data_IF_942298773804
#
_entry.id   IF_942298773804
#
_cell.length_a   1.000
_cell.length_b   1.000
_cell.length_c   1.000
_cell.angle_alpha   90.00
_cell.angle_beta   90.00
_cell.angle_gamma   90.00
#
_symmetry.space_group_name_H-M   'P 1'
#
loop_
_entity.id
_entity.type
_entity.pdbx_description
1 polymer ?
#
# COMPACT_ATOMS: atom_id res chain seq x y z
N UNK A 1 2.03 -28.56 30.01
CA UNK A 1 1.35 -27.28 29.99
C UNK A 1 0.52 -27.39 28.98
N UNK A 2 -0.92 -27.08 28.57
CA UNK A 2 -1.72 -27.04 27.60
C UNK A 2 -1.34 -25.89 26.62
N UNK A 3 -0.37 -25.79 25.47
CA UNK A 3 -0.31 -24.79 25.12
C UNK A 3 -1.65 -24.20 24.26
N UNK A 4 -2.66 -23.01 24.78
CA UNK A 4 -3.51 -22.48 24.58
C UNK A 4 -3.22 -21.54 23.25
N UNK A 5 -3.38 -22.07 21.97
CA UNK A 5 -3.24 -21.18 20.83
C UNK A 5 -4.73 -21.04 20.45
N UNK A 6 -4.52 -19.47 20.36
CA UNK A 6 -5.75 -18.60 19.70
C UNK A 6 -6.37 -19.77 18.78
N UNK A 7 -7.62 -19.67 18.50
CA UNK A 7 -8.33 -20.36 17.32
C UNK A 7 -7.97 -19.25 16.06
N UNK A 8 -7.90 -19.84 14.71
CA UNK A 8 -7.42 -19.31 13.54
C UNK A 8 -8.18 -17.55 13.34
N UNK A 9 -9.94 -18.02 13.53
CA UNK A 9 -10.91 -17.45 13.55
C UNK A 9 -10.70 -15.92 14.21
N UNK A 10 -10.43 -16.03 15.54
CA UNK A 10 -10.34 -14.92 16.47
C UNK A 10 -9.07 -14.24 16.24
N UNK A 11 -7.85 -15.01 15.87
CA UNK A 11 -6.89 -14.43 14.68
C UNK A 11 -6.63 -13.48 14.01
N UNK A 12 -7.47 -13.41 13.16
CA UNK A 12 -8.11 -13.14 11.88
C UNK A 12 -9.04 -11.93 12.19
N UNK A 13 -9.75 -11.93 13.50
CA UNK A 13 -10.69 -10.56 13.25
C UNK A 13 -9.53 -9.69 14.57
N UNK A 14 -8.76 -9.94 15.47
CA UNK A 14 -8.21 -9.29 15.70
C UNK A 14 -7.01 -8.53 14.82
N UNK A 15 -6.55 -9.21 13.97
CA UNK A 15 -5.98 -8.72 12.56
C UNK A 15 -6.24 -7.83 11.83
N UNK A 16 -7.47 -8.19 11.44
CA UNK A 16 -8.84 -7.27 11.07
C UNK A 16 -8.40 -5.59 11.61
N UNK A 17 -8.43 -5.62 12.60
CA UNK A 17 -8.56 -4.10 13.58
C UNK A 17 -7.17 -3.46 13.47
N UNK A 18 -6.35 -4.22 12.99
CA UNK A 18 -4.89 -3.96 13.35
C UNK A 18 -4.62 -2.86 12.03
N UNK A 19 -4.12 -1.47 12.49
CA UNK A 19 -3.76 -0.54 11.29
C UNK A 19 -2.73 -1.12 9.45
N UNK A 20 -3.12 -0.73 8.87
CA UNK A 20 -2.27 -1.53 7.92
C UNK A 20 -0.82 -0.97 8.39
N UNK A 21 -0.27 -0.27 8.43
CA UNK A 21 1.52 -0.02 8.79
C UNK A 21 1.70 -1.29 9.62
N UNK A 22 1.29 -1.21 10.80
CA UNK A 22 1.53 -2.47 11.64
C UNK A 22 1.58 -3.78 10.89
N UNK A 23 0.30 -4.17 10.25
CA UNK A 23 0.02 -5.45 9.57
C UNK A 23 1.10 -5.46 8.54
N UNK A 24 1.63 -4.45 8.24
CA UNK A 24 2.90 -4.34 7.40
C UNK A 24 4.41 -5.35 7.61
N UNK A 25 4.57 -4.71 9.18
CA UNK A 25 5.79 -5.01 9.69
C UNK A 25 5.14 -6.26 10.55
N UNK A 26 3.99 -6.66 10.89
CA UNK A 26 3.58 -8.43 11.00
C UNK A 26 4.16 -9.50 10.19
N UNK A 27 4.05 -8.83 8.82
CA UNK A 27 4.50 -9.81 7.31
C UNK A 27 5.90 -10.70 8.04
N UNK A 28 6.66 -9.71 8.96
CA UNK A 28 7.77 -10.67 9.61
C UNK A 28 8.13 -12.21 10.33
N UNK A 29 7.11 -11.65 11.08
CA UNK A 29 6.77 -12.64 12.33
C UNK A 29 6.70 -14.03 12.53
N UNK A 30 5.36 -14.86 11.29
CA UNK A 30 5.37 -15.68 11.02
C UNK A 30 4.84 -15.76 9.53
N UNK A 31 4.95 -17.04 9.29
CA UNK A 31 4.68 -17.70 7.60
C UNK A 31 3.54 -17.94 7.39
N UNK A 32 2.06 -18.35 8.52
CA UNK A 32 0.92 -17.96 8.58
C UNK A 32 0.52 -16.57 8.00
N UNK A 33 0.97 -15.27 9.04
CA UNK A 33 0.20 -14.43 8.68
C UNK A 33 1.31 -13.65 7.40
N UNK A 34 1.99 -13.84 7.16
CA UNK A 34 2.24 -13.33 5.35
C UNK A 34 1.20 -13.99 4.49
N UNK A 35 1.28 -14.93 4.95
CA UNK A 35 0.23 -15.75 4.00
C UNK A 35 -1.24 -14.57 4.27
N UNK A 36 -2.21 -15.37 5.22
CA UNK A 36 -2.83 -14.49 5.73
C UNK A 36 -3.45 -12.96 4.88
N UNK A 37 -1.67 -12.12 5.30
CA UNK A 37 -1.97 -10.89 4.48
C UNK A 37 -1.92 -10.57 3.08
N UNK A 38 -1.95 -11.67 2.44
CA UNK A 38 -2.11 -11.41 0.72
C UNK A 38 -3.38 -12.23 0.42
N UNK A 39 -4.09 -12.64 1.27
CA UNK A 39 -5.10 -13.23 1.03
C UNK A 39 -6.74 -12.25 0.59
N UNK A 40 -7.05 -12.15 -0.49
CA UNK A 40 -7.55 -11.37 -0.62
C UNK A 40 -8.82 -11.28 0.31
N UNK A 41 -9.87 -12.40 0.55
CA UNK A 41 -10.87 -12.02 1.32
C UNK A 41 -10.52 -11.32 2.86
N UNK A 42 -8.94 -11.76 2.88
CA UNK A 42 -8.47 -11.19 4.51
C UNK A 42 -8.75 -9.15 4.37
N UNK A 43 -7.81 -9.28 3.00
CA UNK A 43 -7.34 -7.39 2.23
C UNK A 43 -8.70 -6.75 2.10
N UNK A 44 -9.81 -7.45 1.44
CA UNK A 44 -11.23 -7.28 1.39
C UNK A 44 -11.47 -6.59 2.96
N UNK A 45 -12.28 -7.63 3.91
CA UNK A 45 -12.17 -7.54 4.97
C UNK A 45 -11.80 -6.59 6.04
N UNK A 46 -10.54 -6.40 5.86
CA UNK A 46 -9.69 -5.94 6.67
C UNK A 46 -10.07 -3.83 5.57
N UNK A 47 -9.89 -4.05 4.52
CA UNK A 47 -10.29 -2.71 3.82
C UNK A 47 -11.81 -2.28 4.23
N UNK A 48 -12.84 -2.71 4.75
CA UNK A 48 -13.82 -2.53 4.96
C UNK A 48 -14.08 -2.39 6.24
N UNK A 49 -13.51 -2.69 7.08
CA UNK A 49 -13.26 -2.15 8.32
C UNK A 49 -11.99 -1.36 8.96
N UNK A 50 -11.71 -0.58 7.97
CA UNK A 50 -10.42 0.31 7.91
C UNK A 50 -11.02 1.76 7.86
N UNK A 51 -9.93 2.65 8.69
CA UNK A 51 -10.82 4.23 8.29
C UNK A 51 -10.16 4.56 7.20
N UNK A 52 -10.71 5.39 6.35
CA UNK A 52 -10.32 5.94 5.56
C UNK A 52 -8.82 6.42 5.14
N UNK A 53 -7.93 5.89 4.00
CA UNK A 53 -6.72 6.51 3.89
C UNK A 53 -6.13 6.89 2.39
N UNK A 54 -5.83 7.76 2.26
CA UNK A 54 -5.76 8.34 0.66
C UNK A 54 -4.22 9.14 0.77
N UNK A 55 -3.38 9.07 -0.17
CA UNK A 55 -2.29 9.09 -0.76
C UNK A 55 -2.53 10.49 -1.74
N UNK A 56 -1.97 11.79 -1.13
CA UNK A 56 -2.02 13.12 -1.80
C UNK A 56 -0.61 13.30 -2.23
N UNK A 57 -0.44 13.59 -3.90
CA UNK A 57 0.56 14.23 -4.14
C UNK A 57 0.50 15.74 -4.21
N UNK A 58 1.73 16.54 -4.05
CA UNK A 58 1.96 17.73 -3.45
C UNK A 58 2.71 18.02 -4.66
N UNK A 59 2.96 19.32 -4.59
CA UNK A 59 4.03 19.87 -5.57
C UNK A 59 5.61 19.16 -4.82
N UNK A 60 5.82 19.37 -3.45
CA UNK A 60 6.76 18.50 -3.00
C UNK A 60 6.90 17.54 -1.94
N UNK A 61 5.51 17.00 -1.80
CA UNK A 61 5.59 16.02 -0.81
C UNK A 61 4.77 14.96 -1.58
N UNK A 62 4.96 13.58 -1.15
CA UNK A 62 3.66 12.77 -0.84
C UNK A 62 3.18 12.75 0.72
N UNK A 63 1.75 12.79 0.80
CA UNK A 63 1.60 12.66 1.97
C UNK A 63 0.18 11.87 2.31
N UNK A 64 0.17 10.39 3.33
CA UNK A 64 -0.93 9.93 3.73
C UNK A 64 -1.79 10.56 4.62
N UNK A 65 -2.88 10.38 4.07
CA UNK A 65 -4.08 11.24 5.26
C UNK A 65 -4.96 10.00 5.63
N UNK A 66 -5.10 9.87 7.02
CA UNK A 66 -6.25 9.34 7.19
C UNK A 66 -7.02 9.74 8.35
N UNK A 67 -7.68 9.30 8.25
CA UNK A 67 -9.77 10.11 8.40
C UNK A 67 -10.10 9.07 9.30
N UNK A 68 -10.19 9.71 11.15
CA UNK A 68 -11.30 8.98 11.92
C UNK A 68 -12.44 9.38 12.25
N UNK A 69 -13.66 8.35 12.20
CA UNK A 69 -15.02 9.02 11.94
C UNK A 69 -15.27 8.22 13.38
N UNK A 70 -14.74 8.12 13.81
CA UNK A 70 -15.76 7.24 15.81
C UNK A 70 -16.07 9.17 16.45
N UNK A 71 -16.41 9.17 17.81
CA UNK A 71 -16.76 9.74 18.41
C UNK A 71 -16.85 11.33 18.39
N UNK A 72 -14.76 11.08 17.79
CA UNK A 72 -14.60 13.23 17.73
C UNK A 72 -13.62 12.75 16.36
N UNK A 73 -14.15 12.93 15.41
CA UNK A 73 -13.40 12.85 14.69
C UNK A 73 -12.05 13.77 14.03
N UNK A 74 -11.44 12.80 13.71
CA UNK A 74 -9.88 13.26 13.34
C UNK A 74 -9.30 13.03 11.97
N UNK A 75 -8.38 14.25 11.63
CA UNK A 75 -7.59 14.05 10.22
C UNK A 75 -6.49 13.89 10.40
N UNK A 76 -5.38 13.12 10.52
CA UNK A 76 -3.93 12.57 10.81
C UNK A 76 -3.09 13.08 9.05
N UNK A 77 -2.74 13.73 8.90
CA UNK A 77 -1.57 13.66 7.94
C UNK A 77 -0.51 13.87 8.26
N UNK A 78 0.20 12.33 7.63
CA UNK A 78 1.21 12.19 7.29
C UNK A 78 2.37 12.34 6.06
N UNK A 79 3.32 13.35 5.92
CA UNK A 79 4.44 13.77 4.73
C UNK A 79 5.30 12.37 4.63
N UNK A 80 5.14 11.36 3.66
CA UNK A 80 6.42 10.08 3.31
C UNK A 80 7.74 10.85 2.42
N UNK A 81 8.59 10.85 2.93
CA UNK A 81 9.76 11.49 2.42
C UNK A 81 10.12 10.07 0.92
N UNK A 82 9.72 11.13 -0.15
CA UNK A 82 10.23 10.36 -0.97
C UNK A 82 10.89 11.35 -1.71
N UNK A 83 11.72 11.28 -2.15
CA UNK A 83 12.53 11.45 -3.24
C UNK A 83 12.53 12.16 -4.86
N UNK A 84 11.88 11.61 -4.91
CA UNK A 84 11.38 11.05 -6.61
C UNK A 84 9.91 12.21 -6.90
N UNK A 85 9.81 13.01 -7.17
CA UNK A 85 8.80 14.15 -8.19
C UNK A 85 8.34 14.01 -9.06
N UNK A 86 8.29 12.70 -9.91
CA UNK A 86 7.79 12.63 -10.93
C UNK A 86 6.23 12.54 -10.86
N UNK A 87 5.61 12.22 -11.93
CA UNK A 87 3.94 12.41 -12.14
C UNK A 87 3.20 11.49 -11.53
N UNK A 88 2.18 11.26 -11.00
CA UNK A 88 1.70 9.70 -10.59
C UNK A 88 0.80 9.75 -11.56
N UNK A 89 1.33 8.15 -12.32
CA UNK A 89 0.58 7.32 -13.50
C UNK A 89 -0.68 6.61 -12.66
N UNK A 90 -0.56 6.38 -11.65
CA UNK A 90 -1.24 5.48 -11.53
C UNK A 90 -1.43 4.18 -10.42
N UNK A 91 -2.30 3.32 -9.54
CA UNK A 91 -2.06 2.77 -8.68
C UNK A 91 -2.63 1.47 -8.82
N UNK A 92 -1.83 0.45 -8.77
CA UNK A 92 -2.23 -0.97 -8.65
C UNK A 92 -1.69 -1.79 -7.52
N UNK A 93 -2.81 -2.54 -6.58
CA UNK A 93 -2.85 -3.64 -5.22
C UNK A 93 -1.99 -2.70 -4.45
N UNK A 94 -2.37 -1.58 -4.37
CA UNK A 94 -1.59 -0.62 -3.06
C UNK A 94 -0.10 -0.05 -3.26
N UNK A 95 0.38 -0.54 -4.45
CA UNK A 95 1.73 0.17 -5.40
C UNK A 95 1.22 1.63 -6.03
N UNK A 96 2.07 2.71 -6.21
CA UNK A 96 1.85 3.53 -6.56
C UNK A 96 2.82 3.78 -7.86
N UNK A 97 2.89 3.80 -9.06
CA UNK A 97 3.29 4.25 -10.40
C UNK A 97 3.73 6.01 -10.62
N UNK A 98 5.13 6.14 -10.38
CA UNK A 98 5.77 7.52 -10.47
C UNK A 98 6.66 7.67 -11.88
N UNK A 99 6.51 8.94 -12.73
CA UNK A 99 7.47 8.57 -13.92
C UNK A 99 7.53 9.91 -13.93
N UNK A 100 9.02 10.19 -14.52
CA UNK A 100 9.86 11.40 -15.30
C UNK A 100 10.08 11.34 -16.43
N UNK A 101 10.13 11.80 -16.95
CA UNK A 101 11.00 11.62 -18.71
C UNK A 101 12.59 11.61 -18.51
N UNK A 102 13.00 12.14 -17.48
CA UNK A 102 14.31 12.54 -17.44
C UNK A 102 15.27 11.20 -16.52
N UNK A 103 14.34 11.01 -15.32
CA UNK A 103 14.74 10.17 -14.19
C UNK A 103 14.70 8.80 -14.63
N UNK A 104 13.47 8.16 -15.18
CA UNK A 104 12.18 6.98 -15.68
C UNK A 104 11.27 7.28 -14.63
N UNK A 105 11.03 5.72 -14.48
CA UNK A 105 10.11 5.46 -13.41
C UNK A 105 10.56 4.56 -12.39
N UNK A 106 9.25 5.09 -11.30
CA UNK A 106 9.49 4.26 -10.20
C UNK A 106 8.01 3.04 -9.53
N UNK A 107 7.88 2.26 -9.11
CA UNK A 107 6.68 1.41 -8.42
C UNK A 107 7.38 1.64 -6.54
N UNK A 108 6.86 2.29 -6.27
CA UNK A 108 6.62 2.74 -5.00
C UNK A 108 5.12 1.64 -3.91
N UNK A 109 5.97 1.73 -2.70
CA UNK A 109 4.95 0.94 -2.09
C UNK A 109 4.79 1.94 -0.73
N UNK A 110 3.96 2.96 -0.37
CA UNK A 110 3.64 3.93 0.42
C UNK A 110 3.63 3.40 1.96
N UNK A 111 3.07 1.98 2.15
CA UNK A 111 2.91 1.43 3.45
C UNK A 111 4.08 1.16 3.76
N UNK A 112 5.36 0.25 2.75
CA UNK A 112 6.10 -0.18 3.31
C UNK A 112 7.98 0.91 3.21
N UNK A 113 7.17 1.86 2.96
CA UNK A 113 7.89 2.79 2.63
C UNK A 113 9.17 2.54 2.00
N UNK A 114 9.00 1.43 0.71
CA UNK A 114 10.36 0.85 0.45
C UNK A 114 10.04 1.23 -1.22
N UNK A 115 11.09 1.72 -1.54
CA UNK A 115 10.99 1.63 -3.59
C UNK A 115 11.05 -0.05 -3.74
N UNK A 116 9.87 -0.25 -4.30
CA UNK A 116 9.90 -1.74 -4.73
C UNK A 116 11.12 -1.95 -6.32
N UNK A 117 10.77 -1.09 -7.05
CA UNK A 117 11.34 -1.48 -8.14
C UNK A 117 11.61 0.49 -8.85
N UNK A 118 13.07 0.08 -9.90
CA UNK A 118 13.19 1.13 -10.53
C UNK A 118 13.05 1.04 -12.07
N UNK A 119 12.92 1.29 -12.83
CA UNK A 119 12.60 1.63 -14.23
C UNK A 119 13.42 3.08 -14.98
N UNK A 120 14.20 2.49 -15.84
CA UNK A 120 15.04 3.28 -16.53
C UNK A 120 14.27 4.09 -17.58
N UNK A 121 14.70 5.23 -17.79
CA UNK A 121 13.71 6.01 -18.72
C UNK A 121 13.60 5.35 -19.98
N UNK A 122 12.80 5.08 -20.79
CA UNK A 122 12.62 4.81 -22.35
C UNK A 122 11.51 5.78 -22.80
N UNK A 123 11.40 6.11 -24.38
CA UNK A 123 10.48 7.00 -24.78
C UNK A 123 9.53 6.53 -24.66
N UNK A 124 8.86 7.63 -23.78
CA UNK A 124 7.22 7.57 -23.25
C UNK A 124 6.22 6.52 -23.69
N UNK A 125 6.51 6.44 -25.44
CA UNK A 125 5.40 5.31 -26.51
C UNK A 125 5.94 4.05 -25.95
N UNK A 126 7.22 3.52 -25.42
CA UNK A 126 7.27 2.18 -25.24
C UNK A 126 7.42 1.74 -23.36
N UNK A 127 6.46 2.71 -22.39
CA UNK A 127 6.16 2.04 -21.21
C UNK A 127 4.77 2.21 -20.99
N UNK A 128 3.81 2.35 -21.74
CA UNK A 128 2.63 1.84 -22.05
C UNK A 128 2.49 0.40 -21.94
N UNK A 129 3.43 0.25 -22.71
CA UNK A 129 3.27 -1.69 -23.63
C UNK A 129 3.85 -2.72 -22.25
N UNK A 130 4.56 -1.81 -21.29
CA UNK A 130 5.28 -2.53 -20.33
C UNK A 130 5.21 -2.77 -18.72
N UNK A 131 4.54 -1.90 -18.81
CA UNK A 131 4.00 -1.40 -17.23
C UNK A 131 2.99 -1.72 -16.84
N UNK A 132 1.93 -2.09 -17.84
CA UNK A 132 0.61 -2.22 -17.53
C UNK A 132 0.09 -3.57 -17.26
N UNK A 133 -0.39 -4.35 -16.30
CA UNK A 133 -0.44 -5.37 -16.75
C UNK A 133 -1.56 -6.13 -17.97
N UNK A 134 -1.39 -7.04 -18.54
CA UNK A 134 -2.53 -7.39 -19.69
C UNK A 134 -3.87 -7.53 -19.04
N UNK A 135 -4.15 -7.10 -18.32
CA UNK A 135 -5.91 -7.09 -18.10
C UNK A 135 -6.35 -5.44 -17.83
N UNK A 136 -5.59 -4.74 -18.92
CA UNK A 136 -6.29 -3.15 -19.27
C UNK A 136 -6.08 -3.14 -20.50
N UNK A 137 -6.83 -4.07 -21.31
CA UNK A 137 -7.23 -4.27 -22.90
C UNK A 137 -8.88 -4.68 -22.38
N UNK A 138 -9.57 -3.98 -23.34
CA UNK A 138 -11.17 -3.42 -23.72
C UNK A 138 -11.61 -4.88 -24.30
#
# INVERSE_FOLDING_TARGET
MVSRKLPSELEEEILIQVPRQSLARLRTVCKEWNTLFNDKIFVNKHLACSHPEFVLQTDSNICSISINLNDDPTIQVRCLTFDFLGYHYGNCDGYIFFYDSDKGGVVWNPWLRHITRWIQPVNALSLFSRVLPSKFKL
#
